data_IF_347339246376
#
_entry.id   IF_347339246376
#
_cell.length_a   1.000
_cell.length_b   1.000
_cell.length_c   1.000
_cell.angle_alpha   90.00
_cell.angle_beta   90.00
_cell.angle_gamma   90.00
#
_symmetry.space_group_name_H-M   'P 1'
#
loop_
_entity.id
_entity.type
_entity.pdbx_description
1 polymer ?
#
# COMPACT_ATOMS: atom_id res chain seq x y z
N UNK A 1 -14.70 -20.34 -26.55
CA UNK A 1 -13.42 -20.29 -27.54
C UNK A 1 -12.96 -18.25 -27.84
N UNK A 2 -12.04 -18.13 -26.39
CA UNK A 2 -11.93 -16.75 -26.37
C UNK A 2 -11.19 -16.14 -27.75
N UNK A 3 -11.90 -15.94 -28.83
CA UNK A 3 -11.31 -15.01 -30.29
C UNK A 3 -9.46 -13.96 -29.50
N UNK A 4 -9.07 -14.52 -30.04
CA UNK A 4 -7.40 -13.59 -29.82
C UNK A 4 -7.73 -12.32 -30.83
N UNK A 5 -8.08 -11.25 -30.20
CA UNK A 5 -8.29 -10.05 -31.74
C UNK A 5 -6.71 -10.11 -31.41
N UNK A 6 -6.56 -9.43 -32.47
CA UNK A 6 -5.27 -9.53 -33.24
C UNK A 6 -4.52 -8.18 -32.62
N UNK A 7 -4.75 -7.60 -31.72
CA UNK A 7 -4.24 -6.58 -31.24
C UNK A 7 -2.80 -6.06 -31.71
N UNK A 8 -3.00 -5.43 -32.95
CA UNK A 8 -1.25 -4.31 -33.30
C UNK A 8 -0.46 -4.45 -32.35
N UNK A 9 0.59 -5.49 -32.50
CA UNK A 9 1.79 -5.27 -31.21
C UNK A 9 2.25 -4.05 -31.68
N UNK A 10 2.54 -3.65 -30.34
CA UNK A 10 3.55 -1.83 -29.91
C UNK A 10 4.53 -2.27 -30.97
N UNK A 11 5.16 -0.90 -31.49
CA UNK A 11 6.51 -1.13 -31.81
C UNK A 11 7.36 -1.22 -30.86
N UNK A 12 8.41 -1.82 -31.34
CA UNK A 12 9.59 -2.45 -30.46
C UNK A 12 10.56 -1.08 -29.61
N UNK A 13 10.43 0.07 -30.82
CA UNK A 13 10.50 1.25 -30.34
C UNK A 13 9.71 2.62 -30.83
N UNK A 14 9.09 3.22 -30.03
CA UNK A 14 7.98 3.75 -30.42
C UNK A 14 8.31 5.52 -30.40
N UNK A 15 8.80 5.83 -31.81
CA UNK A 15 9.66 7.44 -32.15
C UNK A 15 8.91 8.32 -31.51
N UNK A 16 7.44 8.36 -30.93
CA UNK A 16 6.81 9.29 -30.17
C UNK A 16 7.51 9.95 -28.78
N UNK A 17 8.72 9.11 -28.70
CA UNK A 17 9.00 8.83 -26.84
C UNK A 17 10.69 9.89 -27.34
N UNK A 18 10.76 10.22 -28.16
CA UNK A 18 12.12 10.63 -28.64
C UNK A 18 12.18 12.22 -28.76
N UNK A 19 12.60 12.71 -28.39
CA UNK A 19 12.77 14.45 -28.53
C UNK A 19 14.50 15.30 -29.59
N UNK A 20 13.31 14.97 -31.04
CA UNK A 20 14.33 14.95 -32.65
C UNK A 20 14.88 16.06 -32.53
N UNK A 21 14.31 17.43 -31.29
CA UNK A 21 15.56 18.61 -31.61
C UNK A 21 16.31 18.77 -30.71
N UNK A 22 16.77 18.18 -30.14
CA UNK A 22 18.12 17.51 -29.30
C UNK A 22 18.78 16.32 -30.00
N UNK A 23 20.16 17.11 -30.11
CA UNK A 23 21.14 15.91 -30.71
C UNK A 23 21.57 14.64 -29.75
N UNK A 24 21.59 13.70 -30.24
CA UNK A 24 21.81 12.39 -29.15
C UNK A 24 23.51 12.64 -28.63
N UNK A 25 24.26 13.33 -28.53
CA UNK A 25 25.90 13.29 -28.06
C UNK A 25 25.98 14.72 -27.13
N UNK A 26 24.47 15.47 -27.46
CA UNK A 26 24.67 16.81 -26.42
C UNK A 26 23.60 16.31 -25.29
N UNK A 27 22.78 15.29 -25.35
CA UNK A 27 22.13 15.10 -24.16
C UNK A 27 21.50 13.87 -24.48
N UNK A 28 21.52 12.54 -24.89
CA UNK A 28 21.28 11.47 -24.74
C UNK A 28 19.72 10.88 -24.04
N UNK A 29 19.76 11.53 -22.92
CA UNK A 29 18.88 10.84 -21.89
C UNK A 29 17.77 12.09 -22.44
N UNK A 30 17.56 13.24 -22.77
CA UNK A 30 16.73 13.70 -22.98
C UNK A 30 16.26 13.71 -24.95
N UNK A 31 17.71 13.88 -25.58
CA UNK A 31 16.91 12.76 -27.04
C UNK A 31 15.81 11.34 -27.31
N UNK A 32 16.42 10.79 -26.35
CA UNK A 32 15.75 9.23 -26.49
C UNK A 32 14.51 9.26 -25.26
N UNK A 33 14.15 10.18 -24.32
CA UNK A 33 12.77 10.17 -23.63
C UNK A 33 12.57 11.23 -23.76
N UNK A 34 12.31 12.79 -23.99
CA UNK A 34 11.79 13.76 -23.87
C UNK A 34 10.85 13.78 -24.38
N UNK A 35 10.15 13.01 -25.31
CA UNK A 35 9.12 13.38 -26.29
C UNK A 35 7.87 12.19 -25.06
N UNK A 36 8.38 11.24 -24.59
CA UNK A 36 7.70 11.07 -23.82
C UNK A 36 7.35 11.34 -22.12
N UNK A 37 8.44 12.05 -21.81
CA UNK A 37 8.07 12.63 -20.55
C UNK A 37 7.11 14.34 -20.77
N UNK A 38 7.11 14.50 -22.14
CA UNK A 38 6.43 15.87 -22.91
C UNK A 38 4.87 15.68 -22.69
N UNK A 39 4.84 14.19 -22.98
CA UNK A 39 3.08 13.63 -22.97
C UNK A 39 2.97 12.75 -21.83
N UNK A 40 3.60 12.56 -21.12
CA UNK A 40 3.43 11.92 -19.47
C UNK A 40 4.11 12.96 -18.09
N UNK A 41 3.75 14.26 -18.33
CA UNK A 41 3.79 14.98 -17.03
C UNK A 41 3.59 14.64 -15.90
N UNK A 42 4.21 14.98 -14.79
CA UNK A 42 4.26 14.26 -13.50
C UNK A 42 3.18 14.74 -12.68
N UNK A 43 2.40 14.28 -12.40
CA UNK A 43 1.71 14.39 -11.06
C UNK A 43 1.53 14.86 -10.52
N UNK A 44 0.69 15.82 -9.25
CA UNK A 44 1.47 16.46 -8.01
C UNK A 44 1.13 14.93 -7.17
N UNK A 45 0.71 13.90 -6.88
CA UNK A 45 0.83 12.71 -6.40
C UNK A 45 1.61 11.80 -6.44
N UNK A 46 2.16 12.02 -7.52
CA UNK A 46 3.62 11.52 -7.72
C UNK A 46 5.37 11.70 -7.43
N UNK A 47 6.01 11.10 -6.59
CA UNK A 47 7.65 11.95 -6.46
C UNK A 47 8.56 11.67 -7.64
N UNK A 48 8.02 10.91 -9.00
CA UNK A 48 8.30 9.88 -9.57
C UNK A 48 7.06 9.36 -10.71
N UNK A 49 7.32 9.22 -11.60
CA UNK A 49 6.24 8.71 -12.80
C UNK A 49 7.33 7.78 -14.11
N UNK A 50 7.35 6.54 -14.60
CA UNK A 50 7.86 5.96 -15.72
C UNK A 50 7.17 4.61 -16.59
N UNK A 51 7.69 3.92 -16.72
CA UNK A 51 7.13 2.74 -17.69
C UNK A 51 6.55 1.43 -16.76
N UNK A 52 7.08 1.41 -15.64
CA UNK A 52 6.21 0.55 -14.42
C UNK A 52 5.37 0.84 -13.78
N UNK A 53 4.95 2.55 -13.51
CA UNK A 53 4.13 3.21 -13.29
C UNK A 53 2.72 3.03 -14.16
N UNK A 54 3.26 3.24 -15.17
CA UNK A 54 2.03 3.05 -16.62
C UNK A 54 1.78 1.29 -16.50
N UNK A 55 2.61 0.74 -15.96
CA UNK A 55 2.41 -0.83 -16.14
C UNK A 55 1.37 -1.40 -14.77
N UNK A 56 1.80 -0.57 -13.84
CA UNK A 56 0.73 -0.65 -12.71
C UNK A 56 -0.51 -0.19 -12.69
N UNK A 57 -1.15 0.87 -13.35
CA UNK A 57 -1.87 1.86 -13.50
C UNK A 57 -2.67 1.09 -14.34
N UNK A 58 -2.16 0.58 -15.46
CA UNK A 58 -2.86 -0.12 -16.37
C UNK A 58 -3.89 -1.76 -16.11
N UNK A 59 -2.61 -2.53 -15.21
CA UNK A 59 -2.65 -3.52 -14.44
C UNK A 59 -4.00 -3.66 -13.73
N UNK A 60 -3.90 -2.13 -12.50
CA UNK A 60 -5.11 -2.15 -11.70
C UNK A 60 -6.55 -1.64 -12.18
N UNK A 61 -6.30 -1.11 -13.75
CA UNK A 61 -7.71 -0.91 -14.18
C UNK A 61 -8.18 -2.17 -14.62
N UNK A 62 -7.21 -3.46 -15.88
CA UNK A 62 -7.97 -4.35 -15.92
C UNK A 62 -8.17 -5.18 -14.54
N UNK A 63 -7.68 -4.96 -13.20
CA UNK A 63 -8.51 -5.95 -12.41
C UNK A 63 -9.50 -5.48 -11.67
N UNK A 64 -9.59 -4.36 -12.14
CA UNK A 64 -11.17 -3.44 -11.76
C UNK A 64 -11.84 -3.97 -12.42
N UNK A 65 -11.61 -3.65 -13.76
CA UNK A 65 -12.42 -4.23 -15.01
C UNK A 65 -12.95 -5.63 -14.38
N UNK A 66 -12.20 -6.76 -14.51
CA UNK A 66 -12.17 -7.90 -14.20
C UNK A 66 -12.95 -8.40 -13.11
N UNK A 67 -12.96 -7.73 -12.18
CA UNK A 67 -14.00 -7.88 -10.17
C UNK A 67 -15.01 -7.20 -10.15
N UNK A 68 -14.95 -6.24 -11.31
CA UNK A 68 -16.19 -5.37 -11.77
C UNK A 68 -17.38 -6.52 -12.56
N UNK A 69 -16.68 -7.16 -13.73
CA UNK A 69 -17.81 -8.48 -14.13
C UNK A 69 -17.85 -9.53 -13.51
N UNK A 70 -16.97 -9.76 -12.12
CA UNK A 70 -17.40 -11.22 -11.64
C UNK A 70 -18.73 -10.89 -10.52
N UNK A 71 -18.69 -9.31 -10.53
CA UNK A 71 -19.93 -9.13 -9.71
C UNK A 71 -21.38 -9.15 -10.64
N UNK A 72 -21.43 -9.55 -11.68
CA UNK A 72 -22.37 -9.39 -12.52
C UNK A 72 -22.29 -10.84 -12.98
N UNK A 73 -22.27 -11.43 -12.67
CA UNK A 73 -21.68 -13.38 -13.11
C UNK A 73 -22.80 -13.87 -11.67
N UNK A 74 -23.77 -15.04 -12.53
CA UNK A 74 -24.10 -15.42 -11.04
C UNK A 74 -23.35 -17.07 -10.69
N UNK A 75 -22.01 -16.73 -9.57
CA UNK A 75 -21.39 -17.90 -9.65
C UNK A 75 -21.77 -18.63 -8.59
N UNK A 76 -21.82 -20.22 -8.65
CA UNK A 76 -21.26 -21.24 -8.03
C UNK A 76 -21.64 -20.92 -6.48
N UNK A 77 -22.17 -21.08 -5.69
CA UNK A 77 -21.85 -21.27 -3.58
C UNK A 77 -20.25 -21.83 -4.12
N UNK A 78 -19.39 -21.24 -2.75
CA UNK A 78 -18.34 -21.42 -2.53
C UNK A 78 -17.09 -21.22 -3.83
N UNK A 79 -17.48 -20.97 -4.92
CA UNK A 79 -16.43 -20.67 -6.24
C UNK A 79 -15.58 -19.86 -6.11
N UNK A 80 -14.20 -19.84 -6.39
CA UNK A 80 -13.46 -18.97 -6.72
C UNK A 80 -13.90 -17.38 -6.95
N UNK A 81 -15.14 -17.16 -7.99
CA UNK A 81 -15.42 -16.30 -8.50
C UNK A 81 -16.38 -15.44 -7.80
N UNK A 82 -17.30 -16.00 -6.91
CA UNK A 82 -18.24 -15.87 -5.88
C UNK A 82 -17.64 -15.01 -4.67
N UNK A 83 -16.28 -15.96 -4.01
CA UNK A 83 -15.43 -15.36 -3.16
C UNK A 83 -14.58 -14.25 -3.57
N UNK A 84 -14.09 -13.41 -4.62
CA UNK A 84 -13.90 -12.68 -5.40
C UNK A 84 -14.73 -11.56 -5.60
N UNK A 85 -16.13 -12.00 -5.89
CA UNK A 85 -17.54 -10.89 -6.07
C UNK A 85 -17.96 -10.78 -4.81
N UNK A 86 -17.73 -11.67 -3.60
CA UNK A 86 -18.33 -11.08 -2.91
C UNK A 86 -17.48 -10.44 -1.26
N UNK A 87 -16.09 -10.14 -1.59
CA UNK A 87 -14.86 -9.79 -1.37
C UNK A 87 -15.43 -7.89 -2.28
N UNK A 88 -15.29 -8.46 -3.13
CA UNK A 88 -15.36 -7.03 -3.99
C UNK A 88 -16.46 -6.29 -3.20
N UNK A 89 -17.13 -6.40 -3.33
CA UNK A 89 -18.93 -6.06 -2.93
C UNK A 89 -18.51 -5.39 -1.50
N UNK A 90 -18.13 -6.39 -0.81
CA UNK A 90 -17.75 -5.57 0.75
C UNK A 90 -17.45 -4.51 0.69
N UNK A 91 -16.05 -4.49 -0.11
CA UNK A 91 -15.37 -3.14 -0.09
C UNK A 91 -15.38 -2.35 -0.48
N UNK A 92 -16.46 -2.22 -1.24
CA UNK A 92 -17.30 -1.19 -1.72
C UNK A 92 -18.55 -0.40 -1.20
N UNK A 93 -19.10 -1.45 -0.02
CA UNK A 93 -20.33 -1.21 0.32
C UNK A 93 -19.67 -0.14 1.42
N UNK A 94 -19.53 1.25 1.13
CA UNK A 94 -19.53 2.68 1.57
C UNK A 94 -20.28 2.97 2.86
N UNK A 95 -22.03 2.26 2.34
CA UNK A 95 -22.53 2.06 3.34
C UNK A 95 -22.52 1.53 5.04
N UNK A 96 -22.54 0.14 4.38
CA UNK A 96 -22.48 -0.39 5.71
C UNK A 96 -20.65 0.04 6.51
N UNK A 97 -19.74 0.27 5.52
CA UNK A 97 -18.35 0.72 6.29
C UNK A 97 -18.74 2.15 7.27
N UNK A 98 -19.06 2.69 6.84
CA UNK A 98 -19.55 4.23 7.44
C UNK A 98 -20.06 3.94 8.98
N UNK A 99 -21.51 3.36 8.44
CA UNK A 99 -22.08 2.32 10.08
C UNK A 99 -21.66 1.74 10.56
N UNK A 100 -20.46 0.64 10.22
CA UNK A 100 -20.00 0.16 11.50
C UNK A 100 -18.43 0.99 11.93
N UNK A 101 -17.94 1.40 10.72
CA UNK A 101 -16.70 2.51 11.66
C UNK A 101 -15.72 1.49 12.40
N UNK A 102 -15.33 2.53 13.66
CA UNK A 102 -14.19 1.78 13.86
C UNK A 102 -14.80 0.33 15.13
N UNK A 103 -15.80 -0.08 15.09
CA UNK A 103 -16.39 -0.68 15.66
C UNK A 103 -16.32 -2.26 15.74
N UNK A 104 -15.86 -2.89 14.49
CA UNK A 104 -14.83 -4.01 14.36
C UNK A 104 -13.18 -3.88 15.02
N UNK A 105 -12.84 -2.93 15.09
CA UNK A 105 -11.21 -2.78 15.58
C UNK A 105 -11.23 -2.35 17.34
N UNK A 106 -12.34 -2.29 18.06
CA UNK A 106 -13.09 -1.96 19.42
C UNK A 106 -12.27 -3.30 20.16
N UNK A 107 -12.53 -4.41 20.29
CA UNK A 107 -11.72 -5.42 20.60
C UNK A 107 -10.36 -5.45 21.14
N UNK A 108 -9.54 -5.15 20.04
CA UNK A 108 -8.29 -5.35 19.43
C UNK A 108 -7.61 -4.39 20.13
N UNK A 109 -8.41 -3.04 20.04
CA UNK A 109 -8.14 -1.97 20.73
C UNK A 109 -8.12 -1.67 22.30
N UNK A 110 -8.83 -2.30 22.98
CA UNK A 110 -9.03 -2.61 24.40
C UNK A 110 -8.32 -3.51 24.96
N UNK A 111 -8.05 -5.12 24.02
CA UNK A 111 -7.25 -5.84 24.37
C UNK A 111 -5.67 -4.77 24.40
N UNK A 112 -5.46 -3.62 23.48
CA UNK A 112 -4.13 -3.19 24.09
C UNK A 112 -3.99 -1.72 24.96
N UNK A 113 -4.91 -1.87 25.10
CA UNK A 113 -5.26 -0.48 25.98
C UNK A 113 -4.97 -1.41 27.61
N UNK A 114 -5.60 -2.31 27.81
CA UNK A 114 -5.17 -3.53 28.83
C UNK A 114 -3.99 -3.92 29.24
N UNK A 115 -2.77 -3.61 28.67
CA UNK A 115 -1.52 -3.56 29.04
C UNK A 115 -0.71 -3.08 30.08
N UNK A 116 -0.36 -3.98 31.02
CA UNK A 116 -0.25 -2.77 32.28
C UNK A 116 1.37 -3.01 32.39
N UNK A 117 2.32 -4.32 31.74
CA UNK A 117 3.27 -4.37 32.08
C UNK A 117 4.18 -5.00 30.71
N UNK A 118 5.22 -5.34 31.13
CA UNK A 118 6.10 -5.59 30.04
C UNK A 118 6.16 -6.88 29.19
N UNK A 119 5.17 -7.67 30.14
CA UNK A 119 5.12 -9.05 29.77
C UNK A 119 3.73 -9.55 28.92
N UNK A 120 3.23 -8.80 29.42
CA UNK A 120 1.93 -8.80 28.68
C UNK A 120 1.99 -7.75 27.18
N UNK A 121 2.94 -6.65 27.62
CA UNK A 121 3.08 -6.33 25.94
C UNK A 121 3.74 -7.32 25.37
N UNK A 122 4.63 -8.32 25.52
CA UNK A 122 5.01 -9.06 24.89
C UNK A 122 4.27 -10.27 24.38
N UNK A 123 3.03 -10.42 24.91
CA UNK A 123 1.93 -11.86 24.92
C UNK A 123 1.55 -10.77 23.76
N UNK A 124 0.80 -9.47 24.15
CA UNK A 124 0.00 -8.79 22.71
C UNK A 124 0.72 -8.63 21.42
N UNK A 125 1.90 -8.47 21.51
CA UNK A 125 2.95 -8.63 20.31
C UNK A 125 3.31 -9.63 19.51
N UNK A 126 3.13 -10.79 20.15
CA UNK A 126 3.19 -12.08 19.68
C UNK A 126 1.62 -12.12 19.03
N UNK A 127 0.89 -12.11 19.64
CA UNK A 127 -0.43 -11.86 19.01
C UNK A 127 -0.91 -11.47 18.01
N UNK A 128 -0.52 -10.25 17.81
CA UNK A 128 -0.33 -9.02 16.97
C UNK A 128 0.14 -9.46 15.33
N UNK A 129 1.34 -10.05 15.48
CA UNK A 129 2.06 -10.63 14.66
C UNK A 129 1.37 -12.22 13.72
N UNK A 130 0.66 -13.10 14.68
CA UNK A 130 -0.38 -14.09 13.76
C UNK A 130 -1.67 -13.23 13.24
N UNK A 131 -2.34 -12.04 13.33
CA UNK A 131 -3.11 -11.32 12.83
C UNK A 131 -2.27 -10.30 10.94
N UNK A 132 -2.68 -9.26 10.95
CA UNK A 132 -2.31 -8.14 9.87
C UNK A 132 -1.65 -6.91 10.11
N UNK A 133 -1.29 -6.73 11.51
CA UNK A 133 -0.11 -5.79 12.37
C UNK A 133 1.15 -6.32 12.70
N UNK A 134 1.92 -5.88 11.89
CA UNK A 134 3.20 -6.05 12.35
C UNK A 134 4.23 -4.94 12.95
N UNK A 135 3.63 -4.86 14.72
CA UNK A 135 3.89 -3.70 15.57
C UNK A 135 5.52 -4.20 15.49
N UNK A 136 6.69 -2.68 15.60
CA UNK A 136 8.12 -3.16 16.02
C UNK A 136 8.92 -3.70 15.32
N UNK A 137 8.36 -4.79 14.35
CA UNK A 137 9.78 -5.01 13.41
C UNK A 137 8.26 -6.27 12.66
N UNK A 138 8.65 -6.73 11.41
CA UNK A 138 8.90 -7.94 10.60
C UNK A 138 8.65 -8.97 10.68
N UNK A 139 7.77 -10.12 10.51
CA UNK A 139 8.47 -11.68 10.82
C UNK A 139 7.60 -12.07 9.59
N UNK A 140 8.89 -13.01 8.75
CA UNK A 140 8.41 -13.65 7.29
C UNK A 140 9.49 -15.07 7.35
N UNK A 141 8.97 -15.88 6.37
CA UNK A 141 9.51 -17.23 6.08
C UNK A 141 9.47 -17.09 4.94
N UNK A 142 10.57 -17.41 4.18
CA UNK A 142 11.14 -17.32 3.12
C UNK A 142 12.46 -18.34 3.02
N UNK A 143 12.51 -18.72 1.61
CA UNK A 143 14.27 -19.49 1.55
C UNK A 143 15.13 -18.94 1.84
N UNK A 144 16.14 -19.25 2.50
CA UNK A 144 17.60 -18.90 3.04
C UNK A 144 18.73 -18.92 1.90
N UNK A 145 19.12 -17.38 2.15
CA UNK A 145 19.25 -16.39 1.05
C UNK A 145 20.95 -17.62 0.89
N UNK A 146 21.61 -18.18 2.02
CA UNK A 146 22.72 -19.08 1.85
C UNK A 146 22.63 -20.14 1.31
N UNK A 147 21.09 -20.95 1.41
CA UNK A 147 20.61 -22.37 0.78
C UNK A 147 19.33 -22.59 0.79
N UNK A 148 18.73 -21.87 -0.42
CA UNK A 148 17.11 -22.07 -0.84
C UNK A 148 16.75 -23.15 -0.70
N UNK A 149 17.33 -23.96 -0.70
CA UNK A 149 16.18 -25.49 -0.44
C UNK A 149 15.83 -25.63 0.69
N UNK A 150 16.32 -24.87 1.85
CA UNK A 150 15.44 -24.55 3.12
C UNK A 150 14.60 -23.06 3.45
N UNK A 151 13.52 -23.68 4.15
CA UNK A 151 13.21 -22.09 4.79
C UNK A 151 13.65 -21.84 5.75
N UNK A 152 13.55 -20.26 6.14
CA UNK A 152 14.13 -19.41 7.27
C UNK A 152 13.69 -18.42 7.64
N UNK A 153 13.19 -18.40 9.01
CA UNK A 153 12.61 -17.35 9.47
C UNK A 153 13.47 -16.33 9.64
N UNK A 154 12.57 -14.88 9.22
CA UNK A 154 13.62 -13.38 8.68
C UNK A 154 12.13 -12.77 9.64
N UNK A 155 13.81 -11.85 10.60
CA UNK A 155 13.17 -10.44 11.23
C UNK A 155 13.69 -9.69 10.45
N UNK A 156 12.87 -8.82 10.38
CA UNK A 156 13.11 -7.15 9.29
C UNK A 156 12.72 -6.12 10.28
N UNK A 157 13.46 -4.90 9.70
CA UNK A 157 12.77 -4.03 10.68
C UNK A 157 11.69 -3.24 10.19
N UNK A 158 10.81 -2.56 10.51
CA UNK A 158 9.07 -2.74 10.61
C UNK A 158 8.86 -1.10 11.54
N UNK A 159 7.73 -0.61 11.25
CA UNK A 159 7.07 -0.11 12.36
C UNK A 159 7.65 1.42 12.63
N UNK A 160 8.24 2.04 11.38
CA UNK A 160 8.15 2.76 11.09
C UNK A 160 7.24 3.86 9.87
N UNK A 161 6.42 4.20 10.35
CA UNK A 161 5.14 4.75 9.36
C UNK A 161 5.54 5.63 8.20
N UNK A 162 6.56 6.89 8.73
CA UNK A 162 7.27 7.62 7.76
C UNK A 162 8.05 7.24 6.82
N UNK A 163 8.22 5.92 6.21
CA UNK A 163 9.07 5.24 5.70
C UNK A 163 11.16 5.26 6.53
N UNK A 164 11.25 6.38 6.52
CA UNK A 164 12.22 7.00 6.91
C UNK A 164 12.82 7.61 8.23
N UNK A 165 13.98 7.17 8.59
CA UNK A 165 14.89 8.05 9.76
C UNK A 165 14.98 9.36 9.77
N UNK A 166 15.05 9.90 8.95
CA UNK A 166 15.47 11.10 9.11
C UNK A 166 14.16 12.44 8.78
N UNK A 167 12.63 11.85 8.84
CA UNK A 167 11.32 12.73 8.79
C UNK A 167 11.24 12.41 10.46
N UNK A 168 11.84 12.08 11.12
CA UNK A 168 11.58 12.00 12.65
C UNK A 168 12.91 12.47 13.22
N UNK A 169 14.00 12.54 12.64
CA UNK A 169 14.89 13.29 13.53
C UNK A 169 15.85 14.25 12.75
N UNK A 170 15.81 14.73 11.37
CA UNK A 170 16.17 15.97 11.13
C UNK A 170 15.09 17.08 11.07
N UNK A 171 15.89 18.42 11.85
CA UNK A 171 15.01 19.46 11.73
C UNK A 171 14.38 19.89 10.48
N UNK A 172 14.66 19.91 9.79
CA UNK A 172 14.25 20.25 8.51
C UNK A 172 12.53 19.69 8.33
N UNK A 173 12.10 18.84 8.62
CA UNK A 173 11.21 17.62 9.04
C UNK A 173 10.12 17.74 10.17
N UNK A 174 10.51 19.29 10.44
CA UNK A 174 9.21 19.50 12.02
C UNK A 174 7.75 19.73 11.31
N UNK A 175 7.93 20.13 10.19
CA UNK A 175 6.61 20.15 9.84
C UNK A 175 6.44 19.06 9.29
N UNK A 176 6.69 17.77 9.02
CA UNK A 176 6.16 16.82 8.56
C UNK A 176 5.91 15.92 9.92
N UNK A 177 6.51 16.07 11.03
CA UNK A 177 6.36 15.27 12.04
C UNK A 177 5.15 16.09 12.78
N UNK A 178 4.93 17.32 12.85
CA UNK A 178 3.42 17.80 12.91
C UNK A 178 2.35 17.43 12.52
N UNK A 179 2.28 17.35 11.14
CA UNK A 179 0.96 16.75 10.58
C UNK A 179 1.16 15.40 10.78
N UNK A 180 2.01 14.50 11.11
CA UNK A 180 2.01 12.98 11.49
C UNK A 180 1.51 13.06 12.79
N UNK A 181 1.58 13.71 13.79
CA UNK A 181 0.59 13.86 14.93
C UNK A 181 -0.61 14.30 14.81
N UNK A 182 -0.26 15.02 14.12
CA UNK A 182 -2.35 15.21 13.79
C UNK A 182 -3.00 14.51 13.44
N UNK A 183 -2.47 13.85 12.03
CA UNK A 183 -3.12 12.54 11.88
C UNK A 183 -3.16 11.29 12.95
N UNK A 184 -2.06 11.03 13.60
CA UNK A 184 -2.23 9.91 14.76
C UNK A 184 -3.44 10.47 15.63
N UNK A 185 -3.41 11.50 16.13
CA UNK A 185 -4.76 12.28 17.20
C UNK A 185 -5.79 11.71 16.34
N UNK A 186 -6.28 12.10 14.97
CA UNK A 186 -7.51 12.10 14.14
C UNK A 186 -7.68 10.52 14.31
N UNK A 187 -6.68 9.91 14.25
CA UNK A 187 -6.69 7.70 14.13
C UNK A 187 -7.27 7.54 15.48
N UNK A 188 -6.70 8.41 16.33
CA UNK A 188 -6.89 6.87 17.92
C UNK A 188 -8.05 7.71 18.32
N UNK A 189 -8.58 9.10 17.95
CA UNK A 189 -10.10 9.42 18.07
C UNK A 189 -10.91 8.61 16.98
N UNK A 190 -10.94 7.68 15.97
CA UNK A 190 -11.32 7.19 15.10
C UNK A 190 -11.26 6.18 15.77
N UNK A 191 -10.32 5.48 16.11
CA UNK A 191 -10.29 4.29 17.29
C UNK A 191 -11.24 3.81 18.58
N UNK A 192 -11.51 4.76 18.73
CA UNK A 192 -12.24 5.38 20.00
C UNK A 192 -11.95 5.52 21.62
N UNK A 193 -10.33 5.70 21.31
CA UNK A 193 -9.00 6.26 22.36
C UNK A 193 -10.05 7.59 22.81
N UNK A 194 -10.04 7.59 24.90
CA UNK A 194 -10.82 8.36 25.64
C UNK A 194 -9.45 10.15 25.46
N UNK A 195 -10.28 10.87 24.45
CA UNK A 195 -9.19 12.15 24.75
C UNK A 195 -8.51 12.47 25.26
N UNK A 196 -8.43 12.47 26.55
CA UNK A 196 -7.50 12.51 27.82
C UNK A 196 -5.88 11.63 27.46
N UNK A 197 -6.58 10.36 27.03
CA UNK A 197 -5.44 9.74 26.56
C UNK A 197 -4.68 10.11 25.18
N UNK A 198 -5.53 10.38 24.14
CA UNK A 198 -5.13 10.63 22.91
C UNK A 198 -3.88 11.47 23.21
N UNK A 199 -3.66 12.86 23.76
CA UNK A 199 -2.63 13.29 24.02
C UNK A 199 -1.25 12.53 24.34
N UNK A 200 -1.40 12.14 25.10
CA UNK A 200 -0.58 10.88 25.94
C UNK A 200 0.07 9.60 24.98
N UNK A 201 -0.49 9.45 23.82
CA UNK A 201 -0.45 8.50 22.77
C UNK A 201 0.44 8.96 21.94
N UNK A 202 -0.21 9.94 21.65
CA UNK A 202 0.63 10.95 20.64
C UNK A 202 1.85 11.67 21.04
N UNK A 203 2.43 12.04 22.11
CA UNK A 203 3.63 12.37 22.84
C UNK A 203 4.44 11.08 22.90
N UNK A 204 4.28 9.69 22.51
CA UNK A 204 4.81 8.65 22.80
C UNK A 204 5.71 8.38 21.97
#
# INVERSE_FOLDING_TARGET
MASCQNTSKAPAIDMANFDLSVAPDADFYQYATGGWQKNNPLKPEYSRYGSFDILRDNNEKRINELFSEMTKISAAPGSVEQKISDLYKMGLDSTRLNAEGAAPLKSAVEEILSVEDRGQLTGIVAKLHTTVANPFFGVGVQADLMNSDINALYISQSGLTMGNRDYYLDPENEHIRRGYKEYLGRIFRFAGIPEADVEKAVAG
#
